data_IF_823512051534
#
_entry.id   IF_823512051534
#
_cell.length_a   1.000
_cell.length_b   1.000
_cell.length_c   1.000
_cell.angle_alpha   90.00
_cell.angle_beta   90.00
_cell.angle_gamma   90.00
#
_symmetry.space_group_name_H-M   'P 1'
#
loop_
_entity.id
_entity.type
_entity.pdbx_description
1 polymer ?
#
# COMPACT_ATOMS: atom_id res chain seq x y z
N UNK A 1 6.38 -15.89 10.06
CA UNK A 1 6.10 -14.60 8.61
C UNK A 1 5.31 -15.60 7.29
N UNK A 2 4.41 -15.34 6.76
CA UNK A 2 3.47 -15.63 5.75
C UNK A 2 3.37 -14.64 4.81
N UNK A 3 2.76 -15.05 3.06
CA UNK A 3 2.25 -13.87 2.40
C UNK A 3 1.30 -13.70 2.51
N UNK A 4 0.86 -12.72 2.43
CA UNK A 4 -0.36 -11.46 2.15
C UNK A 4 -1.33 -12.46 2.38
N UNK A 5 -2.04 -13.28 0.83
CA UNK A 5 -2.90 -14.62 0.67
C UNK A 5 -3.16 -15.90 1.82
N UNK A 6 -2.11 -15.59 2.97
CA UNK A 6 -1.93 -16.44 3.67
C UNK A 6 -2.29 -16.35 5.08
N UNK A 7 -2.38 -14.77 4.51
CA UNK A 7 -3.04 -14.67 6.14
C UNK A 7 -4.31 -14.71 6.52
N UNK A 8 -5.17 -14.42 7.37
CA UNK A 8 -6.54 -14.32 7.71
C UNK A 8 -7.56 -13.28 7.33
N UNK A 9 -8.59 -13.26 7.21
CA UNK A 9 -9.38 -11.71 6.57
C UNK A 9 -8.93 -10.40 7.68
N UNK A 10 -8.88 -10.31 8.97
CA UNK A 10 -8.52 -9.56 9.89
C UNK A 10 -7.10 -9.20 9.59
N UNK A 11 -6.10 -10.32 9.67
CA UNK A 11 -4.80 -9.97 9.37
C UNK A 11 -4.60 -9.29 8.45
N UNK A 12 -5.10 -9.42 7.14
CA UNK A 12 -5.70 -9.01 5.54
C UNK A 12 -5.58 -7.46 5.80
N UNK A 13 -6.85 -7.15 6.53
CA UNK A 13 -7.56 -5.69 6.79
C UNK A 13 -6.22 -5.23 7.69
N UNK A 14 -5.70 -5.12 8.96
CA UNK A 14 -4.64 -5.03 9.34
C UNK A 14 -3.20 -4.54 8.06
N UNK A 15 -3.00 -5.28 7.49
CA UNK A 15 -2.02 -5.12 6.17
C UNK A 15 -2.04 -4.12 5.51
N UNK A 16 -3.29 -4.38 5.04
CA UNK A 16 -3.90 -3.01 4.06
C UNK A 16 -4.34 -1.60 4.44
N UNK A 17 -4.52 -1.60 5.62
CA UNK A 17 -4.77 -0.18 6.79
C UNK A 17 -3.03 0.05 6.46
N UNK A 18 -2.39 -0.82 6.85
CA UNK A 18 -0.70 0.26 7.37
C UNK A 18 -0.12 0.40 5.83
N UNK A 19 -0.61 -0.35 4.81
CA UNK A 19 0.21 -0.33 3.50
C UNK A 19 -0.73 1.06 3.04
N UNK A 20 -2.09 1.00 2.93
CA UNK A 20 -2.74 2.30 2.97
C UNK A 20 -2.31 3.51 3.28
N UNK A 21 -2.12 3.75 4.47
CA UNK A 21 -1.50 5.06 5.35
C UNK A 21 0.36 5.05 4.61
N UNK A 22 0.97 4.20 4.19
CA UNK A 22 2.04 4.27 3.66
C UNK A 22 1.74 5.09 2.49
N UNK A 23 1.06 4.56 1.66
CA UNK A 23 0.57 4.74 -0.03
C UNK A 23 0.50 6.32 0.16
N UNK A 24 -0.32 6.52 1.00
CA UNK A 24 -1.44 7.67 1.28
C UNK A 24 -0.23 8.97 1.39
N UNK A 25 0.46 8.56 2.61
CA UNK A 25 1.96 9.54 2.87
C UNK A 25 2.47 10.06 1.44
N UNK A 26 3.01 9.07 0.89
CA UNK A 26 3.62 9.50 -0.25
C UNK A 26 2.68 9.90 -1.58
N UNK A 27 1.83 9.41 -1.74
CA UNK A 27 0.50 10.00 -2.66
C UNK A 27 0.30 11.77 -2.15
N UNK A 28 0.51 12.12 -1.10
CA UNK A 28 0.31 13.49 -0.92
C UNK A 28 1.30 14.00 -0.55
N UNK A 29 2.62 13.69 -0.80
CA UNK A 29 4.52 14.41 -0.64
C UNK A 29 4.51 14.47 -2.30
N UNK A 30 3.63 13.63 -3.33
CA UNK A 30 4.01 13.47 -5.33
C UNK A 30 5.26 12.22 -5.07
N UNK A 31 5.18 11.65 -4.22
CA UNK A 31 6.80 10.77 -4.37
C UNK A 31 5.74 9.30 -4.54
N UNK A 32 5.36 8.98 -5.56
CA UNK A 32 5.05 7.27 -5.98
C UNK A 32 5.57 6.62 -7.09
N UNK A 33 6.65 7.39 -7.23
CA UNK A 33 7.36 6.63 -8.28
C UNK A 33 7.65 5.46 -8.47
N UNK A 34 8.33 4.29 -6.75
CA UNK A 34 8.34 3.23 -6.91
C UNK A 34 7.08 2.06 -6.82
N UNK A 35 5.85 3.08 -6.17
CA UNK A 35 4.68 2.76 -5.74
C UNK A 35 3.51 2.04 -6.88
N UNK A 36 4.19 3.32 -7.98
CA UNK A 36 3.49 2.86 -9.13
C UNK A 36 3.40 1.85 -10.02
N UNK A 37 4.63 1.29 -10.08
CA UNK A 37 5.53 0.24 -10.52
C UNK A 37 4.35 -1.04 -9.73
N UNK A 38 3.76 -1.31 -8.45
CA UNK A 38 3.22 -2.32 -8.49
C UNK A 38 1.30 -2.19 -8.86
N UNK A 39 1.67 -0.86 -9.08
CA UNK A 39 0.01 -0.95 -10.15
C UNK A 39 -0.18 -1.23 -11.04
N UNK A 40 -1.20 -1.73 -12.02
CA UNK A 40 -1.67 -1.38 -13.58
C UNK A 40 -1.92 0.12 -13.06
N UNK A 41 -2.18 1.12 -14.29
CA UNK A 41 -2.35 2.26 -14.82
C UNK A 41 -3.92 2.41 -14.12
N UNK A 42 -5.03 1.52 -14.66
CA UNK A 42 -5.75 1.13 -14.16
C UNK A 42 -6.55 1.17 -12.39
N UNK A 43 -5.43 0.53 -11.84
CA UNK A 43 -5.46 0.41 -10.50
C UNK A 43 -5.36 1.45 -9.65
N UNK A 44 -3.88 2.48 -10.67
CA UNK A 44 -3.25 3.36 -10.04
C UNK A 44 -4.44 4.43 -10.28
N UNK A 45 -5.15 5.15 -11.30
CA UNK A 45 -6.13 5.84 -11.56
C UNK A 45 -7.48 5.58 -10.80
N UNK A 46 -7.95 4.46 -10.29
CA UNK A 46 -8.89 4.17 -9.58
C UNK A 46 -8.39 4.86 -8.08
N UNK A 47 -7.48 3.84 -7.58
CA UNK A 47 -6.81 4.65 -6.08
C UNK A 47 -6.64 6.34 -5.73
N UNK A 48 -6.07 6.96 -6.90
CA UNK A 48 -5.39 8.10 -7.33
C UNK A 48 -6.67 9.12 -7.19
N UNK A 49 -7.88 8.56 -7.71
CA UNK A 49 -8.86 9.22 -8.30
C UNK A 49 -9.79 9.60 -6.33
N UNK A 50 -9.93 8.50 -5.80
CA UNK A 50 -10.43 8.30 -4.48
C UNK A 50 -9.64 9.36 -3.50
N UNK A 51 -8.18 9.29 -3.74
CA UNK A 51 -7.33 10.19 -2.91
C UNK A 51 -7.61 11.19 -3.26
N UNK A 52 -7.84 11.96 -4.01
CA UNK A 52 -7.79 13.30 -4.80
C UNK A 52 -9.03 13.79 -4.27
N UNK A 53 -9.94 13.05 -4.93
CA UNK A 53 -11.63 13.43 -4.16
C UNK A 53 -11.78 14.09 -3.20
N UNK A 54 -10.99 13.43 -2.42
CA UNK A 54 -10.63 13.40 -0.42
C UNK A 54 -9.34 14.23 -0.18
N UNK A 55 -8.99 14.69 -0.60
CA UNK A 55 -7.22 15.18 -0.81
C UNK A 55 -7.24 16.25 0.37
N UNK A 56 -8.06 16.56 1.02
CA UNK A 56 -7.99 17.97 2.13
C UNK A 56 -8.12 16.49 3.28
N UNK A 57 -8.24 15.59 3.99
CA UNK A 57 -8.63 14.89 4.53
C UNK A 57 -7.22 14.73 5.50
N UNK A 58 -6.91 14.04 6.57
CA UNK A 58 -5.85 13.76 7.05
C UNK A 58 -5.62 12.04 6.30
N UNK A 59 -4.44 11.61 6.51
CA UNK A 59 -3.99 10.40 6.43
C UNK A 59 -4.93 9.59 6.88
N UNK A 60 -4.95 9.62 8.16
CA UNK A 60 -5.94 8.29 8.90
C UNK A 60 -7.70 8.59 8.28
N UNK A 61 -8.14 9.68 7.88
CA UNK A 61 -10.00 9.98 7.17
C UNK A 61 -9.76 9.09 5.84
N UNK A 62 -8.40 9.56 5.40
CA UNK A 62 -8.31 9.23 3.95
C UNK A 62 -8.45 7.46 3.58
N UNK A 63 -7.71 6.84 5.01
CA UNK A 63 -7.61 5.27 5.27
C UNK A 63 -8.77 4.38 5.53
N UNK A 64 -9.47 5.84 6.71
CA UNK A 64 -11.24 5.36 6.54
C UNK A 64 -11.97 5.23 5.48
N UNK A 65 -11.81 6.43 4.80
CA UNK A 65 -13.14 6.19 3.63
C UNK A 65 -12.45 5.30 2.68
N UNK A 66 -11.11 5.24 2.20
CA UNK A 66 -10.76 4.75 1.09
C UNK A 66 -10.88 3.07 1.53
N UNK A 67 -10.97 2.52 2.45
CA UNK A 67 -10.92 1.27 2.37
C UNK A 67 -11.86 0.14 2.23
N UNK A 68 -13.07 1.03 2.37
CA UNK A 68 -13.76 -0.13 1.60
C UNK A 68 -14.15 0.31 0.38
N UNK A 69 -13.39 0.91 -0.33
CA UNK A 69 -14.03 1.55 -1.88
C UNK A 69 -12.93 1.17 -2.37
N UNK A 70 -11.44 0.34 -2.14
CA UNK A 70 -10.14 0.35 -2.60
C UNK A 70 -9.70 -0.68 -1.99
N UNK A 71 -10.08 -1.84 -0.83
CA UNK A 71 -9.92 -2.83 0.13
C UNK A 71 -8.75 -3.58 -1.45
N UNK A 72 -9.97 -4.00 -2.65
CA UNK A 72 -9.60 -4.79 -3.25
C UNK A 72 -7.97 -4.60 -3.88
N UNK A 73 -7.97 -3.08 -4.53
CA UNK A 73 -6.75 -2.77 -5.40
C UNK A 73 -5.45 -2.90 -4.48
N UNK A 74 -5.48 -2.49 -2.95
CA UNK A 74 -4.60 -2.60 -2.20
C UNK A 74 -3.73 -4.09 -1.80
N UNK A 75 -4.92 -4.92 -1.71
CA UNK A 75 -4.71 -6.40 -1.95
C UNK A 75 -3.78 -6.73 -3.16
N UNK A 76 -4.32 -6.27 -4.02
CA UNK A 76 -3.70 -6.63 -5.55
C UNK A 76 -1.80 -5.88 -5.21
N UNK A 77 -1.76 -5.24 -4.89
CA UNK A 77 -0.50 -3.93 -4.77
C UNK A 77 0.48 -4.80 -3.28
N UNK A 78 -0.34 -5.05 -2.33
CA UNK A 78 0.83 -6.31 -1.34
C UNK A 78 1.07 -7.53 -2.00
N UNK A 79 -0.15 -8.22 -2.72
CA UNK A 79 0.62 -9.42 -3.55
C UNK A 79 1.72 -9.34 -4.33
N UNK A 80 1.67 -7.89 -4.54
CA UNK A 80 3.19 -7.59 -5.72
C UNK A 80 4.43 -7.74 -4.70
N UNK A 81 4.01 -6.81 -3.74
CA UNK A 81 5.41 -5.87 -3.18
C UNK A 81 5.85 -6.84 -2.34
N UNK A 82 5.64 -8.51 -2.57
CA UNK A 82 6.57 -9.31 -2.21
C UNK A 82 6.72 -9.27 -0.34
N UNK A 83 6.38 -8.35 0.27
CA UNK A 83 6.12 -8.28 1.73
C UNK A 83 5.44 -9.66 2.79
N UNK A 84 6.66 -9.96 3.52
CA UNK A 84 6.17 -10.80 4.49
C UNK A 84 5.41 -10.58 5.39
N UNK A 85 4.25 -11.09 6.15
CA UNK A 85 3.74 -10.71 7.10
C UNK A 85 3.17 -11.74 8.67
N UNK A 86 3.28 -11.00 9.71
CA UNK A 86 2.92 -11.95 10.98
C UNK A 86 1.85 -12.36 11.25
N UNK A 87 1.49 -13.00 12.27
CA UNK A 87 -0.45 -13.23 12.22
C UNK A 87 -1.14 -12.09 12.71
N UNK A 88 -1.01 -11.27 12.74
CA UNK A 88 -1.23 -10.19 13.35
C UNK A 88 -1.96 -9.39 11.76
N UNK A 89 -1.01 -9.86 11.05
CA UNK A 89 -0.47 -9.00 9.71
C UNK A 89 -0.13 -7.29 9.41
N UNK A 90 0.99 -7.18 10.75
CA UNK A 90 2.26 -6.34 11.01
C UNK A 90 3.19 -6.97 9.89
N UNK A 91 3.36 -5.80 8.93
CA UNK A 91 4.78 -6.42 7.97
C UNK A 91 6.07 -6.70 8.26
N UNK A 92 6.84 -7.35 8.15
CA UNK A 92 7.72 -8.29 8.47
C UNK A 92 9.10 -7.04 8.86
N UNK A 93 9.38 -6.20 7.63
CA UNK A 93 9.55 -5.20 8.40
C UNK A 93 9.52 -3.51 7.70
N UNK A 94 9.51 -2.27 8.30
CA UNK A 94 9.16 -1.02 8.04
C UNK A 94 8.98 -0.52 6.62
N UNK A 95 8.16 -0.40 6.15
CA UNK A 95 7.53 0.05 4.72
C UNK A 95 8.75 0.78 4.44
N UNK A 96 8.65 1.87 4.85
CA UNK A 96 10.02 2.87 4.33
C UNK A 96 11.52 1.95 4.06
N UNK A 97 11.37 0.79 5.10
CA UNK A 97 12.63 0.36 4.75
C UNK A 97 12.69 -0.38 3.28
N UNK A 98 11.78 -1.02 2.84
CA UNK A 98 11.28 -1.63 1.97
C UNK A 98 11.21 -0.65 0.69
N UNK A 99 11.23 0.59 0.77
CA UNK A 99 10.93 1.46 -0.15
C UNK A 99 12.62 1.51 -0.76
N UNK A 100 13.08 1.89 0.15
CA UNK A 100 14.69 2.18 0.30
C UNK A 100 15.10 1.19 -0.65
N UNK A 101 15.08 -0.64 -0.18
CA UNK A 101 15.62 -1.63 -0.68
C UNK A 101 15.54 -1.56 -2.25
N UNK A 102 13.92 -1.74 -2.30
CA UNK A 102 13.26 -1.57 -3.80
C UNK A 102 13.96 -0.27 -4.80
N UNK A 103 14.32 0.96 -4.34
CA UNK A 103 14.67 2.18 -5.02
C UNK A 103 16.08 1.50 -5.06
N UNK A 104 17.25 0.53 -4.66
CA UNK A 104 18.84 0.72 -5.14
C UNK A 104 18.73 -0.41 -5.74
N UNK A 105 17.58 -1.49 -5.66
CA UNK A 105 17.75 -2.91 -6.60
C UNK A 105 17.54 -2.09 -8.12
N UNK A 106 16.48 -1.13 -8.31
CA UNK A 106 16.34 -0.37 -9.44
C UNK A 106 17.27 0.38 -10.28
N UNK A 107 17.73 1.23 -9.23
CA UNK A 107 19.04 1.91 -9.68
C UNK A 107 20.52 0.95 -10.20
N UNK A 108 20.71 0.08 -9.88
CA UNK A 108 21.58 -1.18 -11.07
C UNK A 108 21.43 -1.92 -12.44
N UNK A 109 20.49 -0.93 -12.43
CA UNK A 109 20.55 -1.45 -14.03
C UNK A 109 20.62 -0.33 -14.90
#
# INVERSE_FOLDING_TARGET
MVAFQDLTPAAQTVAEREFMAFYIRHFKRDDLEVLTELASDSQQAMINRVLRTNGFMTVEQLVTVSLPLTKHLFAALLAKAGMEFDELGNAAQPWETWLAERHATLRTF
#
